data_IF_325183820933
#
_entry.id   IF_325183820933
#
_cell.length_a   1.000
_cell.length_b   1.000
_cell.length_c   1.000
_cell.angle_alpha   90.00
_cell.angle_beta   90.00
_cell.angle_gamma   90.00
#
_symmetry.space_group_name_H-M   'P 1'
#
loop_
_entity.id
_entity.type
_entity.pdbx_description
1 polymer ?
#
# COMPACT_ATOMS: atom_id res chain seq x y z
N UNK A 1 -5.23 3.21 -15.32
CA UNK A 1 -5.15 4.49 -15.39
C UNK A 1 -3.87 5.07 -15.35
N UNK A 2 -3.49 5.53 -16.01
CA UNK A 2 -1.97 6.42 -16.41
C UNK A 2 -1.90 7.76 -16.12
N UNK A 3 -1.19 8.42 -15.52
CA UNK A 3 -1.26 9.86 -15.30
C UNK A 3 0.24 10.25 -15.49
N UNK A 4 0.55 11.48 -16.64
CA UNK A 4 1.51 11.82 -16.47
C UNK A 4 1.68 13.20 -16.32
N UNK A 5 2.94 13.32 -15.46
CA UNK A 5 3.20 14.62 -14.65
C UNK A 5 4.57 15.02 -15.15
N UNK A 6 5.06 16.41 -15.69
CA UNK A 6 6.00 16.30 -16.38
C UNK A 6 7.03 15.03 -16.99
N UNK A 7 8.33 14.81 -16.60
CA UNK A 7 8.65 13.57 -17.48
C UNK A 7 8.65 12.25 -16.80
N UNK A 8 7.40 12.27 -15.77
CA UNK A 8 7.28 11.14 -15.16
C UNK A 8 6.02 10.85 -15.46
N UNK A 9 6.19 8.84 -15.85
CA UNK A 9 4.52 8.30 -15.76
C UNK A 9 4.53 7.72 -14.93
N UNK A 10 3.25 7.72 -14.32
CA UNK A 10 2.88 6.93 -13.15
C UNK A 10 1.26 6.02 -13.53
N UNK A 11 1.15 4.78 -13.59
CA UNK A 11 0.93 4.18 -13.76
C UNK A 11 -0.06 3.75 -12.37
N UNK A 12 -1.70 3.62 -12.53
CA UNK A 12 -2.29 3.35 -11.43
C UNK A 12 -3.56 1.79 -11.74
N UNK A 13 -2.84 1.47 -10.99
CA UNK A 13 -3.17 -0.42 -10.88
C UNK A 13 -4.54 -0.40 -9.58
N UNK A 14 -5.48 -0.82 -9.99
CA UNK A 14 -6.91 -1.64 -8.67
C UNK A 14 -6.89 -2.90 -9.39
N UNK A 15 -6.11 -3.97 -8.96
CA UNK A 15 -6.52 -5.48 -9.30
C UNK A 15 -7.52 -5.47 -8.66
N UNK A 16 -8.85 -6.62 -10.17
CA UNK A 16 -10.04 -7.09 -10.06
C UNK A 16 -10.17 -8.68 -9.44
N UNK A 17 -8.93 -9.05 -8.98
CA UNK A 17 -9.15 -10.31 -8.91
C UNK A 17 -9.25 -10.57 -7.59
N UNK A 18 -9.31 -11.92 -6.74
CA UNK A 18 -9.05 -12.25 -5.91
C UNK A 18 -8.02 -11.65 -4.68
N UNK A 19 -8.35 -11.10 -3.54
CA UNK A 19 -7.07 -10.64 -2.24
C UNK A 19 -6.05 -11.49 -2.62
N UNK A 20 -5.44 -13.14 -2.82
CA UNK A 20 -4.88 -13.83 -2.67
C UNK A 20 -4.09 -14.13 -4.16
N UNK A 21 -4.69 -13.47 -5.72
CA UNK A 21 -4.15 -13.16 -6.56
C UNK A 21 -4.11 -11.92 -7.22
N UNK A 22 -3.82 -10.62 -6.19
CA UNK A 22 -3.21 -9.49 -6.37
C UNK A 22 -2.22 -9.35 -7.45
N UNK A 23 -1.21 -10.33 -6.95
CA UNK A 23 0.58 -10.85 -7.58
C UNK A 23 0.36 -11.04 -9.29
N UNK A 24 -0.49 -11.95 -9.79
CA UNK A 24 -1.22 -12.07 -11.07
C UNK A 24 -0.97 -10.86 -11.72
N UNK A 25 -2.10 -10.09 -11.36
CA UNK A 25 -2.54 -8.62 -11.94
C UNK A 25 -1.31 -8.12 -12.15
N UNK A 26 -0.19 -7.61 -10.53
CA UNK A 26 0.69 -6.66 -10.70
C UNK A 26 1.47 -7.25 -11.72
N UNK A 27 2.16 -8.89 -11.52
CA UNK A 27 3.30 -9.20 -12.32
C UNK A 27 2.94 -8.74 -13.96
N UNK A 28 1.53 -9.16 -14.48
CA UNK A 28 1.35 -9.17 -16.00
C UNK A 28 1.52 -7.66 -16.62
N UNK A 29 1.24 -6.67 -15.66
CA UNK A 29 1.56 -5.25 -15.52
C UNK A 29 2.87 -4.74 -15.75
N UNK A 30 3.23 -5.40 -14.73
CA UNK A 30 4.74 -4.96 -14.75
C UNK A 30 5.54 -5.80 -15.54
N UNK A 31 5.44 -6.51 -16.58
CA UNK A 31 5.91 -7.55 -17.28
C UNK A 31 5.73 -6.91 -18.29
N UNK A 32 4.46 -6.24 -18.48
CA UNK A 32 3.98 -5.55 -19.94
C UNK A 32 4.43 -3.96 -20.18
N UNK A 33 4.85 -3.55 -19.24
CA UNK A 33 5.06 -1.76 -19.21
C UNK A 33 6.69 -1.59 -18.58
N UNK A 34 7.72 -3.17 -18.29
CA UNK A 34 8.97 -3.20 -18.21
C UNK A 34 9.19 -2.52 -16.67
N UNK A 35 8.11 -2.40 -16.22
CA UNK A 35 8.48 -1.82 -14.82
C UNK A 35 9.45 -2.74 -13.62
N UNK A 36 10.57 -2.06 -12.99
CA UNK A 36 11.33 -2.67 -11.84
C UNK A 36 10.68 -2.62 -10.77
N UNK A 37 11.04 -4.12 -9.80
CA UNK A 37 10.21 -4.24 -8.43
C UNK A 37 10.55 -2.62 -7.66
N UNK A 38 11.72 -2.06 -7.46
CA UNK A 38 11.69 -0.60 -7.02
C UNK A 38 10.94 0.90 -7.20
N UNK A 39 10.25 0.81 -8.51
CA UNK A 39 9.65 1.34 -9.25
C UNK A 39 8.17 1.34 -8.78
N UNK A 40 7.59 0.05 -8.06
CA UNK A 40 6.41 0.06 -7.68
C UNK A 40 5.99 0.64 -6.47
N UNK A 41 5.06 0.59 -6.18
CA UNK A 41 4.40 0.70 -4.94
C UNK A 41 3.14 0.22 -4.40
N UNK A 42 3.07 -0.37 -3.31
CA UNK A 42 1.72 -1.20 -3.13
C UNK A 42 1.13 -0.33 -1.60
N UNK A 43 -0.01 0.01 -1.91
CA UNK A 43 -0.84 0.77 -0.83
C UNK A 43 -1.94 -0.50 -0.32
N UNK A 44 -1.81 -1.11 1.19
CA UNK A 44 -2.40 -2.03 1.58
C UNK A 44 -2.97 -1.69 2.94
N UNK A 45 -3.89 -2.49 3.29
CA UNK A 45 -4.20 -2.26 4.83
C UNK A 45 -3.31 -2.85 5.56
N UNK A 46 -3.20 -2.23 6.76
CA UNK A 46 -2.45 -3.28 8.13
C UNK A 46 -2.83 -3.46 9.88
N UNK A 47 -3.17 -4.29 10.22
CA UNK A 47 -3.64 -4.49 11.34
C UNK A 47 -3.02 -4.62 12.50
N UNK A 48 -1.80 -4.66 12.34
CA UNK A 48 -0.80 -3.99 13.22
C UNK A 48 -0.63 -2.70 13.84
N UNK A 49 -1.07 -1.76 12.92
CA UNK A 49 -1.16 -0.24 12.81
C UNK A 49 -2.66 0.41 13.69
N UNK A 50 -2.51 1.63 14.29
CA UNK A 50 -3.58 2.00 14.97
C UNK A 50 -4.37 2.51 12.97
N UNK A 51 -5.72 2.81 13.48
CA UNK A 51 -6.89 3.55 12.26
C UNK A 51 -6.15 5.10 11.84
N UNK A 52 -5.99 5.15 10.83
CA UNK A 52 -5.42 6.09 10.69
C UNK A 52 -3.20 6.35 10.50
N UNK A 53 -3.14 5.35 11.30
CA UNK A 53 -1.44 5.15 10.99
C UNK A 53 -1.14 4.89 9.52
N UNK A 54 0.06 5.81 9.26
CA UNK A 54 0.96 5.33 8.11
C UNK A 54 2.42 5.19 8.34
N UNK A 55 2.88 3.82 7.47
CA UNK A 55 4.02 3.54 7.47
C UNK A 55 4.77 3.26 6.20
N UNK A 56 5.72 3.71 5.63
CA UNK A 56 6.72 3.54 4.55
C UNK A 56 7.56 3.02 4.96
N UNK A 57 7.83 1.89 3.85
CA UNK A 57 8.93 1.02 3.89
C UNK A 57 9.49 0.61 2.39
N UNK A 58 10.61 0.72 1.92
CA UNK A 58 11.15 0.10 0.91
C UNK A 58 11.63 -1.75 0.75
N UNK A 59 11.16 -2.23 1.68
CA UNK A 59 11.25 -3.75 1.67
C UNK A 59 10.44 -4.33 2.99
N UNK A 60 10.59 -5.49 2.85
CA UNK A 60 10.04 -6.35 3.81
C UNK A 60 9.34 -7.19 3.26
N UNK A 61 8.30 -8.29 4.48
CA UNK A 61 7.63 -9.58 4.49
C UNK A 61 5.88 -9.01 4.32
N UNK A 62 5.26 -10.20 4.19
CA UNK A 62 4.13 -10.18 3.64
C UNK A 62 3.32 -9.22 5.15
N UNK A 63 3.69 -9.34 6.29
CA UNK A 63 2.86 -9.24 7.43
C UNK A 63 1.72 -10.21 7.91
N UNK A 64 1.45 -11.27 6.83
CA UNK A 64 0.52 -12.06 7.08
C UNK A 64 -0.66 -11.43 6.10
N UNK A 65 -0.69 -10.45 5.36
CA UNK A 65 -1.27 -9.73 4.01
C UNK A 65 -1.15 -10.90 2.94
N UNK A 66 -2.34 -11.19 2.60
CA UNK A 66 -2.54 -12.12 2.10
C UNK A 66 -2.18 -11.76 0.19
N UNK A 67 -2.47 -10.24 0.09
CA UNK A 67 -2.55 -9.84 -1.37
C UNK A 67 -1.11 -9.28 -1.40
N UNK A 68 -0.28 -8.90 -0.45
CA UNK A 68 1.09 -8.71 -0.61
C UNK A 68 1.94 -10.19 -0.88
N UNK A 69 1.68 -11.10 0.29
CA UNK A 69 2.44 -12.44 -0.04
C UNK A 69 2.10 -12.99 -1.88
N UNK A 70 0.98 -12.67 -2.17
CA UNK A 70 0.93 -13.08 -3.75
C UNK A 70 1.74 -12.36 -4.56
N UNK A 71 1.30 -10.91 -3.96
CA UNK A 71 2.81 -10.00 -5.21
C UNK A 71 4.20 -10.42 -5.16
N UNK A 72 5.07 -11.17 -3.48
CA UNK A 72 5.96 -11.44 -3.30
C UNK A 72 6.26 -12.30 -3.78
N UNK A 73 5.23 -13.68 -4.11
CA UNK A 73 5.66 -15.00 -4.76
C UNK A 73 5.20 -14.52 -6.52
N UNK A 74 4.75 -14.08 -6.70
CA UNK A 74 4.73 -13.58 -8.27
C UNK A 74 5.55 -12.73 -8.94
N UNK A 75 6.29 -11.95 -8.65
CA UNK A 75 7.21 -11.35 -8.53
C UNK A 75 8.82 -11.74 -8.64
N UNK A 76 8.60 -12.85 -7.41
CA UNK A 76 10.20 -13.60 -7.30
C UNK A 76 11.12 -12.52 -5.82
N UNK A 77 10.22 -11.54 -5.66
CA UNK A 77 11.37 -10.46 -4.42
C UNK A 77 10.28 -9.11 -4.00
N UNK A 78 11.05 -9.24 -3.00
CA UNK A 78 10.39 -8.20 -1.57
C UNK A 78 10.45 -6.76 -1.77
N UNK A 79 11.56 -6.82 -3.11
CA UNK A 79 12.29 -5.09 -3.11
C UNK A 79 11.70 -3.95 -4.16
N UNK A 80 9.90 -3.92 -3.34
CA UNK A 80 8.93 -2.71 -3.82
C UNK A 80 8.65 -2.19 -2.67
N UNK A 81 8.55 -0.60 -3.17
CA UNK A 81 7.63 0.40 -1.87
C UNK A 81 6.33 -0.27 -1.56
N UNK A 82 6.42 -0.33 -0.01
CA UNK A 82 4.84 -0.25 0.90
C UNK A 82 4.37 1.31 1.49
N UNK A 83 3.63 1.36 1.66
CA UNK A 83 2.78 2.44 1.65
C UNK A 83 1.77 1.72 2.82
N UNK A 84 1.83 1.25 4.14
CA UNK A 84 0.57 0.47 5.21
C UNK A 84 -0.13 1.73 5.42
N UNK A 85 -1.14 1.53 5.43
CA UNK A 85 -2.16 1.85 5.98
C UNK A 85 -3.20 1.04 7.75
N UNK A 86 -2.88 2.23 8.34
CA UNK A 86 -3.27 1.34 9.85
C UNK A 86 -5.04 1.13 9.87
N UNK A 87 -5.35 -0.13 9.74
CA UNK A 87 -6.94 0.10 10.21
C UNK A 87 -7.73 -0.99 11.34
N UNK A 88 -6.55 -0.79 12.46
CA UNK A 88 -6.41 -1.36 13.70
C UNK A 88 -6.80 -3.07 13.55
N UNK A 89 -6.55 -3.87 14.87
CA UNK A 89 -6.88 -5.12 14.91
C UNK A 89 -8.28 -5.78 15.50
N UNK A 90 -8.86 -6.47 15.10
CA UNK A 90 -10.29 -6.84 15.80
C UNK A 90 -10.12 -7.58 17.17
N UNK A 91 -10.51 -7.33 18.19
CA UNK A 91 -10.52 -8.13 19.47
C UNK A 91 -10.35 -9.43 19.17
N UNK A 92 -10.93 -10.21 18.33
CA UNK A 92 -10.31 -11.70 18.32
C UNK A 92 -10.04 -11.92 16.88
N UNK A 93 -8.49 -12.88 16.94
CA UNK A 93 -7.97 -13.33 15.77
C UNK A 93 -9.15 -13.97 14.69
N UNK A 94 -10.08 -14.99 15.04
CA UNK A 94 -10.93 -15.58 14.72
C UNK A 94 -12.05 -14.33 13.42
N UNK A 95 -11.72 -13.13 13.82
CA UNK A 95 -12.55 -12.51 13.41
C UNK A 95 -11.66 -11.64 12.18
N UNK A 96 -10.68 -11.75 12.05
CA UNK A 96 -9.74 -10.79 10.74
C UNK A 96 -10.78 -10.51 9.51
N UNK A 97 -10.97 -12.24 9.01
CA UNK A 97 -11.61 -11.53 7.66
C UNK A 97 -12.84 -10.80 7.78
N UNK A 98 -13.38 -10.91 8.71
CA UNK A 98 -14.44 -10.55 8.82
C UNK A 98 -14.94 -8.82 9.32
N UNK A 99 -13.30 -8.29 10.04
CA UNK A 99 -13.32 -7.17 10.42
C UNK A 99 -12.48 -6.40 9.20
N UNK A 100 -11.64 -7.22 8.20
CA UNK A 100 -11.57 -6.55 7.09
C UNK A 100 -12.17 -6.30 5.76
N UNK A 101 -12.96 -6.96 6.27
CA UNK A 101 -14.08 -6.14 4.95
C UNK A 101 -15.48 -5.66 5.81
N UNK A 102 -15.71 -5.35 7.04
CA UNK A 102 -16.36 -4.29 7.43
C UNK A 102 -16.71 -3.14 7.01
N UNK A 103 -17.53 -2.69 7.23
CA UNK A 103 -17.11 -0.73 7.27
C UNK A 103 -16.55 -0.11 7.97
N UNK A 104 -16.23 0.95 8.24
CA UNK A 104 -15.80 1.79 8.80
C UNK A 104 -17.11 2.72 9.66
N UNK A 105 -16.71 2.86 11.35
CA UNK A 105 -17.29 3.95 11.50
C UNK A 105 -17.79 4.86 11.15
N UNK A 106 -18.53 5.67 11.82
CA UNK A 106 -18.16 7.39 10.93
C UNK A 106 -17.22 8.36 11.34
N UNK A 107 -16.41 8.27 12.94
CA UNK A 107 -15.35 8.66 12.81
C UNK A 107 -13.77 8.13 12.46
N UNK A 108 -13.93 6.86 12.11
CA UNK A 108 -13.09 6.45 11.31
C UNK A 108 -12.94 6.64 9.79
N UNK A 109 -13.93 6.90 9.29
CA UNK A 109 -14.65 7.12 8.04
C UNK A 109 -13.81 8.53 7.94
N UNK A 110 -14.17 9.44 8.80
CA UNK A 110 -13.41 10.68 9.12
C UNK A 110 -11.67 10.93 8.95
N UNK A 111 -11.53 9.96 9.93
CA UNK A 111 -9.91 9.28 9.51
C UNK A 111 -9.60 8.84 8.33
N UNK A 112 -10.50 7.98 7.37
CA UNK A 112 -10.06 7.34 6.40
C UNK A 112 -9.89 8.81 5.34
N UNK A 113 -10.57 9.37 5.10
CA UNK A 113 -11.04 10.31 4.34
C UNK A 113 -9.02 11.01 4.66
N UNK A 114 -8.90 11.86 5.43
CA UNK A 114 -8.03 12.38 5.94
C UNK A 114 -6.39 11.99 5.26
N UNK A 115 -6.64 9.72 5.22
CA UNK A 115 -5.51 9.43 4.89
C UNK A 115 -5.23 9.45 2.92
N UNK A 116 -6.57 9.69 2.34
CA UNK A 116 -6.57 10.01 1.25
C UNK A 116 -5.68 11.60 0.29
N UNK A 117 -5.70 12.19 1.23
CA UNK A 117 -5.31 13.69 0.91
C UNK A 117 -3.52 13.38 1.67
N UNK A 118 -3.72 12.31 2.44
CA UNK A 118 -2.28 12.59 3.47
C UNK A 118 -1.26 11.53 2.05
N UNK A 119 -1.80 10.20 1.43
CA UNK A 119 -1.43 9.40 0.75
C UNK A 119 -0.94 10.50 -0.87
N UNK A 120 -1.57 10.98 -1.10
CA UNK A 120 -1.20 11.64 -2.27
C UNK A 120 0.22 12.50 -2.00
N UNK A 121 0.01 13.16 -0.70
CA UNK A 121 1.16 13.82 -0.74
C UNK A 121 2.68 12.41 -0.40
N UNK A 122 2.29 11.52 0.44
CA UNK A 122 3.35 10.34 0.33
C UNK A 122 3.87 10.29 -1.37
N UNK A 123 3.00 9.83 -2.12
CA UNK A 123 3.03 9.39 -3.40
C UNK A 123 4.12 10.44 -4.65
N UNK A 124 3.68 11.79 -3.90
CA UNK A 124 4.40 12.66 -4.66
C UNK A 124 5.89 13.02 -4.13
N UNK A 125 5.67 12.44 -3.13
CA UNK A 125 7.14 12.51 -1.98
C UNK A 125 8.05 11.68 -2.79
N UNK A 126 7.52 10.03 -2.91
CA UNK A 126 8.10 9.26 -3.53
C UNK A 126 8.69 9.31 -4.58
N UNK A 127 7.93 9.65 -5.61
CA UNK A 127 8.10 9.90 -6.98
C UNK A 127 9.19 11.28 -7.68
N UNK A 128 8.96 12.10 -6.99
CA UNK A 128 9.73 13.92 -7.08
C UNK A 128 10.71 14.14 -6.27
N UNK A 129 10.51 13.26 -4.95
CA UNK A 129 11.72 13.48 -4.25
C UNK A 129 12.80 12.42 -3.90
N UNK A 130 12.52 11.43 -2.92
CA UNK A 130 13.04 10.41 -2.94
C UNK A 130 11.93 9.76 -1.21
N UNK A 131 11.93 8.18 -1.74
CA UNK A 131 11.84 7.35 -0.27
C UNK A 131 12.06 7.83 0.92
N UNK A 132 13.61 7.84 1.34
CA UNK A 132 14.06 8.14 1.98
C UNK A 132 13.53 9.88 2.43
N UNK A 133 13.13 10.71 1.87
CA UNK A 133 12.61 11.69 2.15
C UNK A 133 11.32 11.27 2.57
N UNK A 134 10.52 10.87 1.69
CA UNK A 134 9.06 10.22 2.19
C UNK A 134 8.87 9.55 3.89
N UNK A 135 9.53 8.24 4.17
CA UNK A 135 9.90 7.59 5.05
C UNK A 135 9.97 9.27 6.52
N UNK A 136 11.35 9.80 6.16
CA UNK A 136 11.57 10.70 7.01
C UNK A 136 10.64 11.54 7.54
N UNK A 137 9.83 12.18 6.59
CA UNK A 137 9.03 13.41 6.41
C UNK A 137 7.59 12.69 7.53
N UNK A 138 6.78 10.95 7.06
CA UNK A 138 5.98 10.62 7.15
C UNK A 138 5.95 9.61 8.33
N UNK A 139 7.06 8.81 8.21
CA UNK A 139 7.28 7.50 9.11
C UNK A 139 6.92 8.43 11.11
N UNK A 140 7.58 9.83 10.94
CA UNK A 140 8.00 10.21 12.43
C UNK A 140 6.52 11.03 13.21
N UNK A 141 5.73 11.54 12.18
CA UNK A 141 4.73 12.56 12.16
C UNK A 141 3.14 12.04 13.00
N UNK A 142 3.84 10.53 12.88
CA UNK A 142 2.46 9.63 13.91
C UNK A 142 2.79 8.86 14.83
N UNK A 143 2.67 9.96 15.91
CA UNK A 143 2.56 9.71 17.73
C UNK A 143 0.98 9.54 17.64
#
# INVERSE_FOLDING_TARGET
>A
MCIRDRDRKLLLLKPQTYMNESGVAVKKVKDFFKISSNQTIVIYDDLDLQVGQIKIKDTGGSGGHNGVNSIIENIGNNNFIRIRIGIGKPLEKSMTNKYVLSKFTKDESKIVNNINNLAKNIIYSIVFKSISFAMNTFNSKIQ
#
